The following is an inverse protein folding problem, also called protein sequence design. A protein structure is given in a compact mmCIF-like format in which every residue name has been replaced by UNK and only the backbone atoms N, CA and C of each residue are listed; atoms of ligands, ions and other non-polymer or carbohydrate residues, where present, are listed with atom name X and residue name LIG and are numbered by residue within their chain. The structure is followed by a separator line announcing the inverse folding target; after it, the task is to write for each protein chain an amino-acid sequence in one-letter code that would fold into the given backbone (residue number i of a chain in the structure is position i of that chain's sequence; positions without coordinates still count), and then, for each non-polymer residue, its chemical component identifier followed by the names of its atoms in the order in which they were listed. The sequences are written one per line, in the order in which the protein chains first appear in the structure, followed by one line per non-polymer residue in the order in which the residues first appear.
data_IF_919340214886
#
_entry.id   IF_919340214886
#
_cell.length_a   1.000
_cell.length_b   1.000
_cell.length_c   1.000
_cell.angle_alpha   90.00
_cell.angle_beta   90.00
_cell.angle_gamma   90.00
#
_symmetry.space_group_name_H-M   'P 1'
#
loop_
_entity.id
_entity.type
_entity.pdbx_description
1 polymer ?
#
# COMPACT_ATOMS: atom_id res chain seq x y z
N UNK A 1 -17.96 -24.45 -73.52
CA UNK A 1 -17.67 -24.74 -72.21
C UNK A 1 -18.48 -26.10 -71.49
N UNK A 2 -18.62 -26.95 -70.93
CA UNK A 2 -19.17 -27.94 -70.16
C UNK A 2 -20.81 -27.83 -69.65
N UNK A 3 -21.49 -28.74 -69.96
CA UNK A 3 -21.51 -30.18 -69.67
C UNK A 3 -22.85 -29.91 -68.50
N UNK A 4 -24.02 -30.61 -68.40
CA UNK A 4 -24.75 -31.05 -67.49
C UNK A 4 -24.01 -31.81 -66.45
N UNK A 5 -24.64 -31.67 -64.96
CA UNK A 5 -26.06 -32.86 -64.56
C UNK A 5 -26.69 -32.54 -63.28
N UNK A 6 -27.55 -32.93 -63.25
CA UNK A 6 -28.95 -33.26 -62.00
C UNK A 6 -28.92 -34.51 -61.35
N UNK A 7 -29.46 -33.58 -59.62
CA UNK A 7 -30.50 -33.99 -58.82
C UNK A 7 -30.00 -35.28 -58.42
N UNK A 8 -30.20 -35.39 -56.81
CA UNK A 8 -30.70 -36.44 -55.69
C UNK A 8 -29.92 -37.46 -54.67
N UNK A 9 -29.82 -38.45 -54.24
CA UNK A 9 -28.98 -38.46 -53.44
C UNK A 9 -28.24 -37.59 -52.11
N UNK A 10 -28.48 -37.58 -50.97
CA UNK A 10 -28.78 -38.44 -50.08
C UNK A 10 -29.70 -37.90 -48.78
N UNK A 11 -31.05 -38.46 -48.46
CA UNK A 11 -32.00 -38.14 -47.14
C UNK A 11 -31.28 -39.19 -46.57
N UNK A 12 -31.16 -38.85 -45.39
CA UNK A 12 -31.42 -39.54 -43.79
C UNK A 12 -30.47 -38.84 -42.35
N UNK A 13 -31.96 -38.03 -41.81
CA UNK A 13 -32.32 -39.11 -40.80
C UNK A 13 -31.21 -39.18 -39.45
N UNK A 14 -31.55 -38.21 -38.55
CA UNK A 14 -31.29 -38.73 -37.28
C UNK A 14 -31.50 -37.56 -36.61
N UNK A 15 -32.56 -36.98 -36.42
CA UNK A 15 -33.28 -37.06 -34.51
C UNK A 15 -32.01 -37.67 -33.57
N UNK A 16 -31.64 -36.58 -33.15
CA UNK A 16 -30.64 -36.92 -31.56
C UNK A 16 -31.90 -36.78 -30.56
N UNK A 17 -32.42 -38.16 -29.86
CA UNK A 17 -33.39 -38.41 -29.10
C UNK A 17 -32.70 -36.99 -27.35
N UNK A 18 -34.04 -36.70 -26.85
CA UNK A 18 -33.93 -36.87 -25.50
C UNK A 18 -34.61 -37.77 -25.14
N UNK A 19 -33.93 -38.73 -23.86
CA UNK A 19 -34.50 -39.75 -23.14
C UNK A 19 -33.89 -39.02 -21.48
N UNK A 20 -35.06 -38.12 -21.09
CA UNK A 20 -35.27 -39.36 -19.88
C UNK A 20 -34.11 -39.21 -18.16
N UNK A 21 -35.03 -38.49 -17.30
CA UNK A 21 -33.97 -38.60 -16.09
C UNK A 21 -34.46 -39.96 -15.37
N UNK A 22 -33.54 -40.39 -15.01
CA UNK A 22 -32.87 -41.66 -14.24
C UNK A 22 -33.16 -41.56 -13.08
N UNK A 23 -34.14 -41.55 -12.08
CA UNK A 23 -33.84 -41.60 -10.93
C UNK A 23 -32.99 -42.69 -10.07
N UNK A 24 -31.79 -43.17 -9.87
CA UNK A 24 -31.11 -43.54 -8.72
C UNK A 24 -30.09 -43.16 -7.80
N UNK A 25 -30.87 -42.65 -6.46
CA UNK A 25 -29.72 -42.01 -5.15
C UNK A 25 -28.90 -42.91 -5.15
N UNK A 26 -27.56 -42.59 -4.13
CA UNK A 26 -27.17 -43.27 -3.06
C UNK A 26 -26.37 -44.41 -3.00
N UNK A 27 -24.80 -44.55 -3.69
CA UNK A 27 -24.10 -44.36 -2.72
C UNK A 27 -23.06 -43.81 -1.90
N UNK A 28 -23.25 -43.02 -0.31
CA UNK A 28 -22.60 -41.84 0.18
C UNK A 28 -21.12 -42.83 0.45
N UNK A 29 -20.19 -42.26 -0.39
CA UNK A 29 -18.84 -42.03 0.55
C UNK A 29 -18.40 -40.78 -0.25
N UNK A 30 -19.16 -40.32 1.14
CA UNK A 30 -17.90 -38.71 1.91
C UNK A 30 -16.70 -38.72 1.65
N UNK A 31 -16.13 -38.66 0.80
CA UNK A 31 -15.11 -38.67 0.69
C UNK A 31 -14.74 -37.22 0.00
N UNK A 32 -14.50 -36.11 1.27
CA UNK A 32 -14.29 -35.09 1.36
C UNK A 32 -13.90 -33.90 0.13
N UNK A 33 -15.26 -33.69 -0.07
CA UNK A 33 -14.54 -32.05 -0.29
C UNK A 33 -14.69 -31.43 0.85
N UNK A 34 -13.10 -31.66 1.20
CA UNK A 34 -12.49 -31.08 1.94
C UNK A 34 -11.91 -29.72 0.87
N UNK A 35 -12.71 -28.46 1.86
CA UNK A 35 -12.62 -26.71 1.74
C UNK A 35 -11.27 -26.86 1.24
N UNK A 36 -10.77 -26.86 0.08
CA UNK A 36 -9.21 -26.45 -0.42
C UNK A 36 -9.63 -24.54 0.18
N UNK A 37 -9.67 -24.70 1.29
CA UNK A 37 -9.20 -23.38 2.51
C UNK A 37 -8.01 -22.91 1.49
N UNK A 38 -7.84 -22.04 0.84
CA UNK A 38 -5.91 -21.50 0.37
C UNK A 38 -6.18 -20.78 1.55
N UNK A 39 -5.46 -21.35 2.37
CA UNK A 39 -4.93 -20.21 3.46
C UNK A 39 -3.77 -19.53 2.28
N UNK A 40 -4.22 -18.07 2.39
CA UNK A 40 -2.92 -17.03 1.54
C UNK A 40 -1.87 -16.95 2.41
N UNK A 41 -0.67 -17.75 2.10
CA UNK A 41 0.35 -17.51 2.69
C UNK A 41 1.01 -15.65 2.67
N UNK A 42 0.04 -14.91 2.59
CA UNK A 42 0.54 -13.58 2.66
C UNK A 42 0.40 -13.26 4.06
N UNK A 43 1.24 -12.58 4.28
CA UNK A 43 0.98 -11.79 6.13
C UNK A 43 0.21 -11.18 5.70
N UNK A 44 -0.49 -10.88 6.88
CA UNK A 44 -1.76 -10.06 7.27
C UNK A 44 -1.00 -8.72 7.00
N UNK A 45 -2.53 -7.65 6.43
CA UNK A 45 -1.94 -6.11 6.22
C UNK A 45 -1.93 -5.36 7.34
N UNK A 46 -0.87 -4.21 7.42
CA UNK A 46 -0.62 -3.58 8.32
C UNK A 46 -2.27 -3.14 8.67
N UNK A 47 -2.11 -2.52 10.50
CA UNK A 47 -3.51 -2.51 10.78
C UNK A 47 -3.60 -1.19 10.18
N UNK A 48 -3.24 -0.30 9.80
CA UNK A 48 -3.84 1.52 9.11
C UNK A 48 -3.70 1.18 7.71
N UNK A 49 -3.48 0.31 6.82
CA UNK A 49 -3.92 -0.15 5.66
C UNK A 49 -5.10 -0.76 5.50
N UNK A 50 -5.37 -1.41 6.88
CA UNK A 50 -7.21 -2.25 6.90
C UNK A 50 -7.66 -1.26 7.43
N UNK A 51 -7.65 -0.44 8.26
CA UNK A 51 -8.70 0.80 8.14
C UNK A 51 -8.75 1.84 6.89
N UNK A 52 -7.67 2.19 6.38
CA UNK A 52 -7.86 2.95 5.01
C UNK A 52 -9.25 1.89 4.11
N UNK A 53 -8.71 0.44 3.92
CA UNK A 53 -9.76 -0.35 2.89
C UNK A 53 -11.17 -0.44 3.35
N UNK A 54 -11.12 -0.02 4.85
CA UNK A 54 -12.72 0.07 5.57
C UNK A 54 -12.94 1.07 5.18
N UNK A 55 -12.89 2.46 5.57
CA UNK A 55 -12.61 3.58 5.52
C UNK A 55 -12.95 3.88 3.64
N UNK A 56 -12.82 3.36 2.78
CA UNK A 56 -12.75 3.43 1.23
C UNK A 56 -14.39 3.15 1.16
N UNK A 57 -14.89 1.74 1.95
CA UNK A 57 -16.42 1.52 1.89
C UNK A 57 -17.33 2.60 2.50
N UNK A 58 -16.48 2.88 3.95
CA UNK A 58 -17.75 4.18 4.11
C UNK A 58 -17.57 5.21 3.67
N UNK A 59 -17.01 6.00 2.93
CA UNK A 59 -16.75 6.65 2.00
C UNK A 59 -17.28 6.65 0.75
N UNK A 60 -17.61 5.74 0.46
CA UNK A 60 -18.46 5.61 -1.05
C UNK A 60 -19.93 4.99 -0.40
N UNK A 61 -20.22 4.74 0.59
CA UNK A 61 -21.33 4.73 1.24
C UNK A 61 -21.88 6.20 1.51
N UNK A 62 -21.19 7.37 1.90
CA UNK A 62 -21.46 8.53 2.21
C UNK A 62 -21.09 9.43 1.11
N UNK A 63 -21.02 9.06 0.28
CA UNK A 63 -20.37 9.66 -1.24
C UNK A 63 -19.79 11.04 -1.21
N UNK A 64 -18.92 11.22 -0.10
CA UNK A 64 -17.66 11.81 -0.34
C UNK A 64 -16.69 11.73 -0.87
N UNK A 65 -16.83 12.65 -2.20
CA UNK A 65 -16.05 12.24 -3.37
C UNK A 65 -14.35 12.75 -2.99
N UNK A 66 -14.62 13.59 -2.20
CA UNK A 66 -12.65 14.04 -1.81
C UNK A 66 -12.13 12.99 -1.10
N UNK A 67 -12.83 12.26 0.04
CA UNK A 67 -12.06 11.29 1.25
C UNK A 67 -11.85 10.53 -0.33
N UNK A 68 -12.97 9.62 -0.44
CA UNK A 68 -12.68 9.10 -1.59
C UNK A 68 -11.69 8.69 -2.46
N UNK A 69 -11.46 10.20 -2.95
CA UNK A 69 -10.28 10.25 -4.33
C UNK A 69 -8.97 9.78 -3.30
N UNK A 70 -8.41 10.91 -2.05
CA UNK A 70 -7.49 10.68 -1.43
C UNK A 70 -7.13 9.01 -1.12
N UNK A 71 -8.29 8.73 -0.69
CA UNK A 71 -8.04 7.24 -0.20
C UNK A 71 -7.91 6.21 -1.58
N UNK A 72 -7.85 6.41 -2.71
CA UNK A 72 -7.84 5.89 -4.04
C UNK A 72 -6.47 5.75 -4.54
N UNK A 73 -5.95 6.72 -4.32
CA UNK A 73 -4.87 7.56 -4.91
C UNK A 73 -3.22 6.41 -3.79
N UNK A 74 -4.36 6.60 -2.62
CA UNK A 74 -3.12 6.34 -1.24
C UNK A 74 -3.22 4.46 -1.88
N UNK A 75 -3.91 4.00 -1.54
CA UNK A 75 -4.23 2.49 -2.34
C UNK A 75 -3.42 2.61 -3.14
N UNK A 76 -3.69 3.56 -4.30
CA UNK A 76 -2.80 2.96 -5.71
C UNK A 76 -1.53 3.37 -5.62
N UNK A 77 -0.97 4.17 -4.53
CA UNK A 77 0.44 3.93 -4.33
C UNK A 77 1.27 3.00 -3.89
N UNK A 78 0.38 2.60 -2.69
CA UNK A 78 0.89 1.26 -2.03
C UNK A 78 0.97 -0.02 -2.58
N UNK A 79 0.37 -0.26 -3.89
CA UNK A 79 -0.02 -1.28 -4.69
C UNK A 79 1.21 -0.74 -5.84
N UNK A 80 1.29 0.24 -6.21
CA UNK A 80 2.80 0.80 -7.37
C UNK A 80 4.33 0.39 -5.95
N UNK A 81 4.30 0.90 -5.17
CA UNK A 81 5.33 0.72 -4.21
C UNK A 81 5.72 -0.94 -3.83
N UNK A 82 4.24 -1.85 -3.98
CA UNK A 82 4.28 -3.39 -3.91
C UNK A 82 5.12 -4.37 -4.95
N UNK A 83 4.99 -3.25 -6.13
CA UNK A 83 5.70 -3.56 -7.35
C UNK A 83 7.48 -3.43 -7.60
N UNK A 84 7.61 -2.66 -6.50
CA UNK A 84 9.10 -1.58 -6.82
C UNK A 84 9.68 -2.69 -5.61
N UNK A 85 11.13 -2.53 -5.88
CA UNK A 85 12.24 -2.90 -4.94
C UNK A 85 12.06 -2.37 -3.18
N UNK A 86 11.06 -1.33 -3.53
CA UNK A 86 10.53 -1.18 -1.71
C UNK A 86 9.28 -1.33 -1.70
N UNK A 87 9.09 -2.17 -1.23
CA UNK A 87 7.45 -2.58 -0.56
C UNK A 87 7.17 -2.01 0.34
N UNK A 88 6.30 -1.47 0.95
CA UNK A 88 5.51 -1.09 2.12
C UNK A 88 4.44 -1.93 2.67
N UNK A 89 5.82 -1.94 3.73
CA UNK A 89 5.23 -3.26 4.95
C UNK A 89 5.02 -3.06 6.15
N UNK A 90 5.28 -1.88 6.86
CA UNK A 90 4.72 -0.92 7.85
C UNK A 90 3.92 0.04 7.80
N UNK A 91 3.60 0.36 9.38
CA UNK A 91 2.98 1.66 9.36
C UNK A 91 3.54 2.46 9.12
N UNK A 92 4.72 2.97 9.91
CA UNK A 92 5.88 3.94 9.76
C UNK A 92 5.69 4.53 8.08
N UNK A 93 6.48 3.21 7.41
CA UNK A 93 6.31 3.55 5.99
C UNK A 93 5.33 3.94 5.01
N UNK A 94 3.80 3.44 5.42
CA UNK A 94 2.16 4.34 4.78
C UNK A 94 2.66 5.54 5.46
N UNK A 95 2.96 5.92 7.22
CA UNK A 95 2.90 7.42 7.26
C UNK A 95 4.08 8.24 6.04
N UNK A 96 5.08 7.94 5.87
CA UNK A 96 5.54 8.58 5.12
C UNK A 96 5.32 8.98 3.83
N UNK A 97 4.38 7.99 3.26
CA UNK A 97 3.70 7.84 1.89
C UNK A 97 3.05 9.21 2.05
N UNK A 98 2.07 9.23 3.15
CA UNK A 98 0.90 10.15 3.51
C UNK A 98 1.80 11.56 3.66
N UNK A 99 2.90 11.93 4.61
CA UNK A 99 3.39 13.06 4.89
C UNK A 99 4.10 13.52 2.94
N UNK A 100 4.72 12.08 2.60
CA UNK A 100 4.84 12.89 1.29
C UNK A 100 3.99 13.31 0.11
N UNK A 101 2.96 12.46 0.14
CA UNK A 101 1.58 13.05 -0.95
C UNK A 101 0.65 14.27 -0.14
N UNK A 102 1.31 14.84 1.51
CA UNK A 102 1.01 16.12 1.63
C UNK A 102 1.87 17.33 1.72
N UNK A 103 3.06 17.37 1.29
CA UNK A 103 3.77 17.73 0.88
C UNK A 103 3.49 18.31 -1.04
N UNK A 104 3.46 17.02 -1.37
CA UNK A 104 3.31 17.65 -2.84
C UNK A 104 1.60 18.04 -3.08
N UNK A 105 0.78 18.16 -2.22
CA UNK A 105 -0.64 19.36 -2.47
C UNK A 105 -0.44 20.67 -1.88
N UNK A 106 0.51 20.59 -1.11
CA UNK A 106 1.40 22.34 -0.06
C UNK A 106 2.02 23.02 -1.17
N UNK A 107 3.00 21.87 -1.81
CA UNK A 107 3.51 22.65 -3.24
C UNK A 107 2.94 22.93 -4.51
N UNK A 108 1.43 21.84 -4.63
CA UNK A 108 0.60 22.27 -5.63
C UNK A 108 -0.21 23.55 -5.30
N UNK A 109 -0.75 23.65 -3.91
CA UNK A 109 -1.72 24.95 -3.70
C UNK A 109 -0.93 26.01 -3.73
N UNK A 110 0.57 26.13 -3.56
CA UNK A 110 1.16 27.26 -3.82
C UNK A 110 1.06 27.99 -5.21
N UNK A 111 1.43 26.56 -5.80
CA UNK A 111 1.36 26.93 -7.40
C UNK A 111 0.15 27.38 -7.95
N UNK A 112 -1.25 27.11 -7.58
CA UNK A 112 -2.70 27.36 -7.69
C UNK A 112 -2.70 28.46 -7.68
N UNK A 113 -2.29 29.15 -6.31
CA UNK A 113 -2.58 30.48 -5.43
C UNK A 113 -1.80 31.49 -6.27
N UNK A 114 -0.57 31.02 -6.81
CA UNK A 114 -0.02 31.98 -7.97
C UNK A 114 -0.32 32.22 -9.14
N UNK A 115 -0.91 30.85 -9.33
CA UNK A 115 -1.73 31.23 -11.04
C UNK A 115 -3.07 31.79 -11.09
N UNK A 116 -3.44 32.70 -9.77
CA UNK A 116 -4.87 33.13 -9.60
C UNK A 116 -6.06 32.00 -9.58
N UNK A 117 -6.27 30.46 -9.15
CA UNK A 117 -7.12 29.40 -9.17
C UNK A 117 -7.63 29.40 -8.15
N UNK A 118 -8.58 29.69 -6.91
CA UNK A 118 -8.86 29.51 -5.93
C UNK A 118 -9.60 28.12 -5.83
N UNK A 119 -10.47 27.78 -6.79
CA UNK A 119 -11.12 27.09 -7.31
C UNK A 119 -10.07 25.38 -6.33
N UNK A 120 -9.13 25.18 -7.57
CA UNK A 120 -8.25 24.47 -7.28
C UNK A 120 -7.16 23.84 -5.87
N UNK A 121 -7.05 25.21 -5.36
CA UNK A 121 -6.74 25.70 -3.97
C UNK A 121 -7.73 25.37 -2.58
N UNK A 122 -8.88 25.26 -2.72
CA UNK A 122 -10.04 24.76 -2.10
C UNK A 122 -9.53 22.97 -1.90
N UNK A 123 -9.80 22.62 -2.92
CA UNK A 123 -9.53 21.27 -3.24
C UNK A 123 -8.82 20.53 -2.50
N UNK A 124 -7.49 20.76 -2.88
CA UNK A 124 -6.29 20.59 -2.62
C UNK A 124 -5.79 20.82 -1.01
N UNK A 125 -6.86 22.21 -0.61
CA UNK A 125 -6.79 22.01 1.23
C UNK A 125 -7.69 21.33 1.85
N UNK A 126 -8.80 20.89 1.15
CA UNK A 126 -9.54 19.54 1.70
C UNK A 126 -8.59 18.69 1.03
N UNK A 127 -8.11 17.73 0.77
CA UNK A 127 -7.23 16.69 0.44
C UNK A 127 -6.05 16.89 1.60
N UNK A 128 -5.35 17.87 1.89
CA UNK A 128 -4.51 17.88 3.07
C UNK A 128 -4.91 17.86 4.19
N UNK A 129 -6.22 18.38 4.61
CA UNK A 129 -7.27 17.82 5.63
C UNK A 129 -7.20 16.35 5.96
N UNK A 130 -7.70 15.87 5.29
CA UNK A 130 -7.59 14.39 4.89
C UNK A 130 -6.67 13.81 5.47
N UNK A 131 -5.57 13.79 4.40
CA UNK A 131 -4.19 13.36 4.44
C UNK A 131 -3.84 13.53 6.15
N UNK A 132 -4.11 14.96 6.83
CA UNK A 132 -3.72 15.17 8.16
C UNK A 132 -4.32 14.35 9.52
N UNK A 133 -5.77 13.90 9.00
CA UNK A 133 -6.72 13.29 9.96
C UNK A 133 -6.01 12.01 9.78
N UNK A 134 -5.54 11.44 9.18
CA UNK A 134 -4.68 10.13 8.80
C UNK A 134 -3.28 10.09 9.76
N UNK A 135 -2.60 11.05 9.25
CA UNK A 135 -1.04 11.06 10.37
C UNK A 135 -1.81 10.91 11.43
N UNK A 136 -2.51 12.15 12.24
CA UNK A 136 -2.42 12.16 13.41
C UNK A 136 -3.64 10.97 14.25
N UNK A 137 -4.21 9.86 13.38
CA UNK A 137 -4.85 8.75 13.91
C UNK A 137 -3.38 7.60 13.67
N UNK A 138 -3.09 7.68 13.05
CA UNK A 138 -1.87 6.58 13.24
C UNK A 138 -0.90 6.79 14.39
N UNK A 139 -0.86 7.50 15.49
CA UNK A 139 -0.23 7.31 16.62
C UNK A 139 1.11 7.50 16.40
N UNK A 140 1.97 7.37 15.11
CA UNK A 140 3.26 7.52 15.11
C UNK A 140 3.58 9.32 15.78
N UNK A 141 3.86 9.32 16.48
CA UNK A 141 5.12 10.88 16.88
C UNK A 141 6.50 10.83 15.74
N UNK A 142 6.24 12.21 15.22
CA UNK A 142 7.56 12.90 14.70
C UNK A 142 8.69 12.64 15.57
N UNK A 143 9.89 12.04 15.22
CA UNK A 143 10.80 12.60 16.06
C UNK A 143 11.41 13.56 15.93
N UNK A 144 11.27 14.88 16.57
CA UNK A 144 11.68 15.88 16.11
C UNK A 144 13.35 15.74 15.97
N UNK A 145 14.26 16.69 15.24
CA UNK A 145 15.63 16.49 15.18
C UNK A 145 16.13 16.50 15.77
N UNK A 146 16.23 17.27 17.17
CA UNK A 146 16.77 16.71 18.55
C UNK A 146 16.66 16.00 19.28
N UNK A 147 15.58 14.97 19.19
CA UNK A 147 15.50 13.54 19.67
C UNK A 147 16.16 12.70 18.70
N UNK A 148 16.22 13.28 17.17
CA UNK A 148 17.40 12.44 16.34
C UNK A 148 18.80 12.52 16.30
N UNK A 149 19.02 13.75 17.12
CA UNK A 149 20.59 13.96 17.70
C UNK A 149 21.18 13.35 18.48
N UNK A 150 20.07 13.11 19.66
CA UNK A 150 20.51 12.48 20.94
C UNK A 150 20.51 11.15 20.50
N UNK A 151 19.63 10.28 19.74
CA UNK A 151 19.54 8.75 19.39
C UNK A 151 21.05 8.27 19.21
N UNK A 152 21.06 9.50 17.63
CA UNK A 152 22.36 9.20 16.97
C UNK A 152 23.88 9.38 18.17
N UNK A 153 23.89 10.27 19.04
CA UNK A 153 24.95 10.24 19.90
C UNK A 153 24.81 9.41 20.86
N UNK A 154 23.85 8.95 21.20
CA UNK A 154 23.75 7.46 21.75
C UNK A 154 24.30 6.41 21.46
N UNK A 155 24.45 6.33 20.00
CA UNK A 155 24.56 4.74 19.04
C UNK A 155 25.89 5.17 18.86
N UNK A 156 26.24 6.78 18.89
CA UNK A 156 28.00 6.79 18.98
C UNK A 156 28.92 6.14 20.23
N UNK A 157 28.29 6.61 20.87
CA UNK A 157 28.63 5.93 22.56
C UNK A 157 28.76 4.35 22.06
N UNK A 158 28.03 3.96 22.09
CA UNK A 158 27.44 2.27 21.67
C UNK A 158 28.50 1.52 21.21
N UNK A 159 29.16 2.43 19.92
CA UNK A 159 30.01 1.98 18.83
C UNK A 159 31.47 2.00 19.86
N UNK A 160 31.34 3.24 19.89
CA UNK A 160 33.03 3.02 20.75
C UNK A 160 32.84 2.46 21.73
N UNK A 161 32.21 2.03 22.20
CA UNK A 161 32.32 1.11 23.51
C UNK A 161 32.58 -0.03 23.13
N UNK A 162 31.69 -0.34 21.57
CA UNK A 162 32.58 -1.72 21.20
C UNK A 162 33.58 -1.63 20.12
N UNK A 163 34.10 -0.81 20.19
CA UNK A 163 35.70 -0.41 20.11
C UNK A 163 35.92 -0.57 18.05
N UNK A 164 34.77 -0.36 17.54
CA UNK A 164 34.43 -0.12 16.08
C UNK A 164 34.27 1.47 15.68
N UNK A 165 34.74 1.18 14.41
CA UNK A 165 35.35 2.74 13.90
C UNK A 165 33.99 3.40 13.81
N UNK A 166 33.76 4.98 14.25
CA UNK A 166 32.21 5.58 13.91
C UNK A 166 32.40 6.20 12.49
N UNK A 167 31.79 5.32 12.11
CA UNK A 167 31.09 5.40 10.26
C UNK A 167 29.85 6.11 9.97
N UNK A 168 29.17 6.92 9.63
CA UNK A 168 28.40 6.94 9.07
C UNK A 168 27.50 5.86 8.61
N UNK A 169 27.96 4.76 7.66
CA UNK A 169 27.23 3.56 7.73
C UNK A 169 26.65 3.10 9.17
N UNK A 170 27.79 2.39 9.83
CA UNK A 170 27.57 1.62 10.89
C UNK A 170 26.89 2.54 11.68
N UNK A 171 26.88 3.87 12.02
CA UNK A 171 25.70 4.29 12.21
C UNK A 171 24.24 4.46 12.13
N UNK A 172 23.99 4.55 10.74
CA UNK A 172 23.17 3.69 10.44
C UNK A 172 22.65 2.65 10.64
N UNK A 173 23.14 1.59 10.35
CA UNK A 173 22.97 0.11 10.77
C UNK A 173 22.19 0.02 12.32
N UNK A 174 23.45 0.62 13.16
CA UNK A 174 22.55 0.88 14.56
C UNK A 174 21.10 0.58 14.65
N UNK A 175 21.00 2.53 13.89
CA UNK A 175 19.98 3.45 14.68
C UNK A 175 18.94 2.47 13.23
N UNK A 176 18.84 2.19 12.01
CA UNK A 176 17.90 1.01 11.46
C UNK A 176 17.79 -0.28 12.31
N UNK A 177 18.43 -0.98 13.31
CA UNK A 177 18.52 -2.25 13.18
C UNK A 177 17.10 -2.59 13.84
N UNK A 178 16.47 -3.84 13.50
CA UNK A 178 15.15 -4.05 14.32
C UNK A 178 15.21 -4.15 15.63
N UNK A 179 14.07 -3.44 16.43
CA UNK A 179 14.56 -3.52 17.68
C UNK A 179 15.07 -2.10 18.18
N UNK A 180 15.94 -1.51 16.82
CA UNK A 180 16.61 -0.48 17.11
C UNK A 180 15.27 1.32 18.45
N UNK A 181 16.38 2.17 17.78
CA UNK A 181 15.69 3.47 18.91
C UNK A 181 14.98 4.19 17.69
N UNK A 182 14.64 3.93 16.41
CA UNK A 182 13.54 4.32 15.24
C UNK A 182 13.06 3.49 15.12
N UNK A 183 12.61 2.17 15.63
CA UNK A 183 11.73 1.36 15.46
C UNK A 183 10.46 1.72 15.63
N UNK A 184 9.28 2.34 14.35
CA UNK A 184 7.88 2.38 14.41
C UNK A 184 7.87 3.99 14.42
N UNK A 185 9.16 5.01 14.43
CA UNK A 185 9.07 5.98 14.35
C UNK A 185 9.12 6.60 12.93
N UNK A 186 8.31 7.77 12.75
CA UNK A 186 8.72 8.57 11.53
C UNK A 186 9.84 9.37 11.42
N UNK A 187 10.58 9.13 10.79
CA UNK A 187 12.00 10.36 10.52
C UNK A 187 12.13 10.49 9.00
N UNK A 188 12.34 11.74 8.52
CA UNK A 188 13.31 11.98 7.49
C UNK A 188 14.23 11.46 7.17
N UNK A 189 14.77 11.09 5.52
CA UNK A 189 15.99 10.14 5.39
C UNK A 189 16.61 10.97 5.64
N UNK A 190 16.38 11.94 4.51
CA UNK A 190 17.66 13.27 4.57
C UNK A 190 17.93 13.77 5.91
N UNK A 191 17.29 14.53 6.39
CA UNK A 191 17.38 14.82 7.99
C UNK A 191 18.65 13.78 8.38
N UNK A 192 18.08 12.80 8.85
CA UNK A 192 19.13 11.50 9.08
C UNK A 192 20.23 11.32 8.79
N UNK A 193 20.71 11.53 7.74
CA UNK A 193 21.80 11.75 7.05
C UNK A 193 22.77 12.70 7.14
N UNK A 194 21.99 13.82 7.39
CA UNK A 194 22.79 15.27 7.47
C UNK A 194 23.03 14.94 9.21
N UNK A 195 22.12 14.49 10.17
CA UNK A 195 22.62 14.54 11.29
C UNK A 195 23.57 13.36 11.68
N UNK A 196 23.58 12.07 10.72
CA UNK A 196 24.78 11.00 10.86
C UNK A 196 25.98 11.89 10.15
N UNK A 197 26.40 12.56 9.87
CA UNK A 197 27.45 13.24 9.02
C UNK A 197 27.98 13.94 10.09
N UNK A 198 26.97 14.65 10.94
CA UNK A 198 27.57 16.09 11.73
C UNK A 198 27.79 15.18 12.87
N UNK A 199 27.31 14.06 13.18
CA UNK A 199 27.51 12.98 14.32
C UNK A 199 28.78 12.41 14.15
N UNK A 200 29.47 11.82 12.64
CA UNK A 200 30.33 10.98 12.67
C UNK A 200 31.39 11.92 12.58
N UNK A 201 31.75 13.03 12.16
CA UNK A 201 32.50 14.08 11.97
C UNK A 201 33.49 14.28 13.61
#
# INVERSE_FOLDING_TARGET
MATKLPTSVFQRLFSRPSPLRRTQERTCSLQLRSQWRAYSSEPAPPPLLAKMKGDLKAAMRAKDATRLAVLRAILAATLNASKTASPIKTDAQLVALLRKTARASQEAVDGFRNAGREDLVEKEDAQIKVLLEYVSESGITSVDEAALREMATQSKVDIVADGANVNVGELMKRLLAPGGPLEGKYFEKATLAKIAKEVAV
#
